data_IF_408661027302
#
_entry.id   IF_408661027302
#
_cell.length_a   1.000
_cell.length_b   1.000
_cell.length_c   1.000
_cell.angle_alpha   90.00
_cell.angle_beta   90.00
_cell.angle_gamma   90.00
#
_symmetry.space_group_name_H-M   'P 1'
#
loop_
_entity.id
_entity.type
_entity.pdbx_description
1 polymer ?
#
# COMPACT_ATOMS: atom_id res chain seq x y z
N UNK A 1 5.31 -8.75 20.81
CA UNK A 1 5.10 -7.44 20.49
C UNK A 1 3.98 -7.22 19.51
N UNK A 2 3.07 -6.28 19.64
CA UNK A 2 1.79 -6.28 19.06
C UNK A 2 2.35 -6.30 17.17
N UNK A 3 1.89 -7.05 16.27
CA UNK A 3 2.29 -7.13 14.74
C UNK A 3 1.56 -5.77 14.31
N UNK A 4 0.67 -5.01 14.82
CA UNK A 4 -0.13 -3.81 14.51
C UNK A 4 1.27 -2.58 14.50
N UNK A 5 1.84 -3.01 16.10
CA UNK A 5 2.99 -1.98 15.89
C UNK A 5 3.55 -1.85 15.07
N UNK A 6 4.47 -2.82 14.71
CA UNK A 6 5.54 -3.06 14.06
C UNK A 6 5.19 -2.52 12.68
N UNK A 7 3.55 -2.98 12.15
CA UNK A 7 3.57 -2.28 10.73
C UNK A 7 3.61 -1.16 10.67
N UNK A 8 2.86 -0.49 11.80
CA UNK A 8 2.39 1.06 11.73
C UNK A 8 3.72 1.59 11.75
N UNK A 9 4.69 1.26 12.76
CA UNK A 9 6.22 1.96 12.44
C UNK A 9 7.36 1.55 10.75
N UNK A 10 6.73 0.57 10.46
CA UNK A 10 7.62 0.60 8.99
C UNK A 10 6.52 1.43 8.37
N UNK A 11 5.62 1.72 8.31
CA UNK A 11 4.44 2.19 7.24
C UNK A 11 5.23 3.93 7.17
N UNK A 12 4.91 4.22 9.15
CA UNK A 12 6.12 5.47 9.12
C UNK A 12 7.44 5.76 8.62
N UNK A 13 7.92 5.17 8.99
CA UNK A 13 9.46 4.82 8.32
C UNK A 13 9.82 5.36 6.76
N UNK A 14 9.01 4.19 5.71
CA UNK A 14 8.67 3.89 4.56
C UNK A 14 8.09 5.32 4.21
N UNK A 15 7.01 6.08 4.72
CA UNK A 15 6.33 7.19 3.95
C UNK A 15 7.04 8.61 4.24
N UNK A 16 7.94 8.45 5.77
CA UNK A 16 9.29 9.15 6.25
C UNK A 16 9.97 9.18 4.94
N UNK A 17 10.26 8.38 4.53
CA UNK A 17 11.40 8.40 3.10
C UNK A 17 11.21 9.06 1.76
N UNK A 18 9.80 8.17 1.47
CA UNK A 18 9.09 9.25 0.32
C UNK A 18 9.08 10.56 0.53
N UNK A 19 8.41 11.11 1.45
CA UNK A 19 7.98 12.50 1.98
C UNK A 19 9.38 12.91 2.08
N UNK A 20 10.65 12.44 2.19
CA UNK A 20 12.16 13.06 2.36
C UNK A 20 12.35 13.43 0.87
N UNK A 21 12.42 12.31 0.33
CA UNK A 21 12.95 12.43 -1.12
C UNK A 21 12.05 13.37 -2.12
N UNK A 22 10.73 13.58 -1.95
CA UNK A 22 9.67 14.39 -2.66
C UNK A 22 10.17 15.91 -2.23
N UNK A 23 10.25 16.07 -1.10
CA UNK A 23 10.78 17.72 -0.22
C UNK A 23 12.09 17.71 -0.98
N UNK A 24 12.88 16.81 -1.10
CA UNK A 24 14.21 17.38 -1.35
C UNK A 24 14.30 17.42 -3.09
N UNK A 25 13.63 17.08 -3.86
CA UNK A 25 12.77 17.18 -5.08
C UNK A 25 12.70 18.67 -5.47
N UNK A 26 11.53 18.66 -4.32
CA UNK A 26 11.11 20.24 -4.49
C UNK A 26 11.95 21.34 -4.26
N UNK A 27 12.71 20.98 -3.22
CA UNK A 27 13.82 22.14 -2.80
C UNK A 27 14.74 22.37 -3.92
N UNK A 28 15.28 21.47 -4.54
CA UNK A 28 16.18 21.36 -5.90
C UNK A 28 15.37 22.10 -7.03
N UNK A 29 14.09 22.37 -6.95
CA UNK A 29 13.22 23.25 -8.50
C UNK A 29 13.60 21.92 -9.42
N UNK A 30 13.96 20.55 -9.53
CA UNK A 30 13.36 20.17 -10.50
C UNK A 30 12.04 20.24 -11.66
N UNK A 31 12.00 20.78 -12.15
CA UNK A 31 10.82 21.12 -12.94
C UNK A 31 9.73 19.68 -13.62
N UNK A 32 11.36 18.82 -13.91
CA UNK A 32 10.82 17.42 -13.98
C UNK A 32 9.91 16.88 -13.73
N UNK A 33 10.12 16.79 -11.96
CA UNK A 33 9.37 16.12 -10.84
C UNK A 33 8.10 16.60 -10.66
N UNK A 34 7.62 18.38 -11.41
CA UNK A 34 6.32 18.88 -11.01
C UNK A 34 5.40 17.88 -11.87
N UNK A 35 4.99 17.03 -11.15
CA UNK A 35 3.90 16.64 -11.84
C UNK A 35 3.09 15.89 -10.63
N UNK A 36 1.19 16.35 -11.20
CA UNK A 36 0.14 15.67 -10.16
C UNK A 36 0.54 14.35 -9.00
N UNK A 37 1.02 13.40 -9.83
CA UNK A 37 1.72 12.22 -9.88
C UNK A 37 2.13 12.74 -8.31
N UNK A 38 3.54 12.98 -8.24
CA UNK A 38 3.80 13.99 -7.00
C UNK A 38 3.20 14.34 -5.91
N UNK A 39 2.19 15.12 -6.13
CA UNK A 39 1.45 15.56 -5.55
C UNK A 39 0.26 15.14 -4.46
N UNK A 40 -0.04 13.91 -5.61
CA UNK A 40 -0.70 12.98 -5.07
C UNK A 40 0.04 11.76 -4.39
N UNK A 41 1.69 11.38 -4.44
CA UNK A 41 1.70 10.05 -3.55
C UNK A 41 2.46 11.15 -2.02
N UNK A 42 2.68 11.93 -2.71
CA UNK A 42 2.91 13.22 -1.34
C UNK A 42 1.87 13.28 -0.19
N UNK A 43 0.78 13.93 -0.65
CA UNK A 43 -0.63 13.58 -0.18
C UNK A 43 -0.65 12.77 0.74
N UNK A 44 -1.17 11.75 0.11
CA UNK A 44 -1.23 10.28 0.72
C UNK A 44 -0.34 9.60 1.51
N UNK A 45 1.19 9.90 1.44
CA UNK A 45 2.10 9.64 2.20
C UNK A 45 1.69 10.46 3.89
N UNK A 46 1.49 11.65 3.44
CA UNK A 46 1.20 12.38 4.45
C UNK A 46 -0.19 11.59 5.73
N UNK A 47 -1.40 11.54 4.59
CA UNK A 47 -2.45 11.31 5.79
C UNK A 47 -2.19 9.78 6.25
N UNK A 48 -1.04 8.97 5.24
CA UNK A 48 -1.22 7.47 5.88
C UNK A 48 0.03 7.15 6.98
N UNK A 49 0.74 8.81 7.31
CA UNK A 49 1.57 9.02 8.85
C UNK A 49 0.58 9.32 9.42
N UNK A 50 0.04 10.10 9.41
CA UNK A 50 -1.09 10.52 10.82
C UNK A 50 -2.04 9.27 10.98
N UNK A 51 -2.52 8.60 9.82
CA UNK A 51 -3.19 7.63 9.70
C UNK A 51 -2.88 6.75 10.85
N UNK A 52 -1.42 6.50 10.84
CA UNK A 52 -0.55 5.72 11.44
C UNK A 52 0.02 5.81 12.84
N UNK A 53 -0.19 6.70 13.10
CA UNK A 53 -0.09 7.71 14.64
C UNK A 53 -1.37 7.59 15.31
N UNK A 54 -2.05 7.99 14.86
CA UNK A 54 -3.44 7.78 15.20
C UNK A 54 -3.90 6.52 15.87
N UNK A 55 -3.49 5.68 15.23
CA UNK A 55 -3.73 4.11 15.61
C UNK A 55 -2.51 3.75 16.19
N UNK A 56 -1.31 4.30 16.55
CA UNK A 56 -0.17 3.84 17.50
C UNK A 56 -0.86 4.06 18.87
N UNK A 57 -1.35 5.44 19.07
CA UNK A 57 -1.79 6.20 20.60
C UNK A 57 -3.68 5.42 20.46
N UNK A 58 -4.25 5.32 19.41
CA UNK A 58 -5.42 4.60 19.37
C UNK A 58 -5.90 3.47 20.16
N UNK A 59 -6.37 2.97 21.32
CA UNK A 59 -7.44 1.82 21.27
C UNK A 59 -8.05 0.98 20.25
N UNK A 60 -8.66 2.06 19.49
CA UNK A 60 -9.34 1.33 18.23
C UNK A 60 -8.63 0.43 17.24
N UNK A 61 -9.37 -0.25 16.50
CA UNK A 61 -8.95 -1.63 15.84
C UNK A 61 -9.31 -0.70 14.13
N UNK A 62 -8.98 -0.87 13.39
CA UNK A 62 -9.06 -0.94 11.81
C UNK A 62 -10.48 -1.76 11.62
N UNK A 63 -10.62 -2.89 12.53
CA UNK A 63 -11.28 -3.95 11.67
C UNK A 63 -12.84 -3.02 12.44
N UNK A 64 -12.93 -1.90 12.82
CA UNK A 64 -14.16 -1.40 13.31
C UNK A 64 -14.98 -0.45 12.38
N UNK A 65 -14.15 0.01 11.05
CA UNK A 65 -14.63 1.08 10.41
C UNK A 65 -14.22 0.34 8.51
N UNK A 66 -14.91 -0.84 8.49
CA UNK A 66 -14.49 -1.38 7.40
C UNK A 66 -14.93 -0.47 6.10
N UNK A 67 -15.65 0.56 6.05
CA UNK A 67 -15.85 1.48 5.01
C UNK A 67 -14.25 2.67 4.32
N UNK A 68 -13.81 2.61 5.84
CA UNK A 68 -12.82 3.49 5.83
C UNK A 68 -11.54 2.44 5.43
N UNK A 69 -11.48 1.12 5.75
CA UNK A 69 -10.80 0.25 5.16
C UNK A 69 -10.66 0.47 4.15
N UNK A 70 -11.59 -0.03 2.95
CA UNK A 70 -12.14 0.30 1.48
C UNK A 70 -11.62 1.40 0.94
N UNK A 71 -11.73 2.31 1.36
CA UNK A 71 -11.28 3.56 0.87
C UNK A 71 -9.56 3.73 1.00
N UNK A 72 -9.17 3.35 1.90
CA UNK A 72 -7.55 3.14 2.03
C UNK A 72 -7.06 2.32 1.22
N UNK A 73 -7.50 1.19 1.01
CA UNK A 73 -7.31 -0.06 -0.38
C UNK A 73 -7.10 0.93 -1.12
N UNK A 74 -8.35 1.42 -1.67
CA UNK A 74 -8.35 1.41 -3.31
C UNK A 74 -6.91 2.77 -3.07
N UNK A 75 -6.91 3.80 -2.17
CA UNK A 75 -5.88 5.10 -1.78
C UNK A 75 -4.61 4.59 -2.51
N UNK A 76 -4.29 3.10 -1.49
CA UNK A 76 -2.99 3.16 -1.58
C UNK A 76 -2.94 1.92 -2.96
N UNK A 77 -3.58 1.26 -3.68
CA UNK A 77 -3.31 1.07 -4.87
C UNK A 77 -3.34 1.92 -6.39
N UNK A 78 -3.84 2.94 -5.55
CA UNK A 78 -3.99 4.23 -6.90
C UNK A 78 -2.28 4.47 -6.49
N UNK A 79 -2.09 4.89 -4.91
CA UNK A 79 -1.08 5.98 -4.74
C UNK A 79 0.69 4.46 -5.70
N UNK A 80 0.38 3.42 -5.28
CA UNK A 80 0.90 2.40 -5.79
C UNK A 80 1.72 2.54 -7.27
N UNK A 81 0.49 2.91 -7.94
CA UNK A 81 0.27 3.13 -9.47
C UNK A 81 0.94 4.11 -9.97
N UNK A 82 0.71 5.37 -9.51
CA UNK A 82 1.12 6.56 -9.44
C UNK A 82 2.63 6.78 -9.28
N UNK A 83 3.24 5.94 -8.13
CA UNK A 83 4.60 5.57 -7.95
C UNK A 83 5.09 4.94 -8.84
N UNK A 84 5.10 4.02 -9.56
CA UNK A 84 5.49 3.42 -10.61
C UNK A 84 5.38 4.04 -11.90
N UNK A 85 4.31 4.95 -12.18
CA UNK A 85 4.54 5.87 -13.27
C UNK A 85 5.07 6.81 -13.25
N UNK A 86 5.09 7.57 -12.09
CA UNK A 86 6.10 8.83 -11.71
C UNK A 86 7.60 8.03 -11.71
N UNK A 87 8.01 7.33 -11.35
CA UNK A 87 9.48 6.95 -11.53
C UNK A 87 9.93 6.18 -13.23
N UNK A 88 9.00 5.87 -13.54
CA UNK A 88 9.11 5.55 -15.03
C UNK A 88 9.13 7.15 -15.92
N UNK A 89 8.11 8.02 -15.56
CA UNK A 89 8.22 9.26 -16.10
C UNK A 89 9.73 10.07 -16.21
N UNK A 90 9.97 9.82 -14.69
CA UNK A 90 11.26 10.06 -14.35
C UNK A 90 12.92 9.83 -15.62
N UNK A 91 12.73 8.47 -15.49
CA UNK A 91 12.97 7.85 -15.78
C UNK A 91 13.37 8.16 -17.71
N UNK A 92 12.28 8.33 -18.49
CA UNK A 92 11.92 8.46 -19.57
C UNK A 92 12.32 9.92 -19.98
N UNK A 93 12.49 10.75 -19.03
CA UNK A 93 12.69 11.97 -19.40
C UNK A 93 14.40 12.40 -19.28
N UNK A 94 14.85 11.12 -18.59
CA UNK A 94 16.30 10.87 -18.21
C UNK A 94 16.96 12.35 -17.00
N UNK A 95 15.90 12.73 -16.16
CA UNK A 95 16.03 13.87 -15.56
C UNK A 95 17.11 13.46 -14.42
N UNK A 96 18.07 14.28 -14.56
CA UNK A 96 19.47 14.35 -13.94
C UNK A 96 19.45 14.41 -12.52
N UNK A 97 18.72 15.11 -11.64
CA UNK A 97 18.72 15.67 -10.67
C UNK A 97 17.66 14.43 -9.49
N UNK A 98 17.17 13.60 -10.22
CA UNK A 98 16.58 12.41 -9.81
C UNK A 98 17.12 10.90 -10.29
N UNK A 99 18.75 11.29 -10.35
CA UNK A 99 19.90 10.01 -10.72
C UNK A 99 20.03 10.25 -9.31
N UNK A 100 19.57 9.58 -8.42
CA UNK A 100 19.66 9.59 -6.67
C UNK A 100 19.61 7.98 -6.42
N UNK A 101 20.14 7.85 -5.54
CA UNK A 101 20.11 6.22 -4.43
C UNK A 101 18.84 5.89 -4.61
N UNK A 102 17.86 7.32 -3.55
CA UNK A 102 16.18 7.10 -3.27
C UNK A 102 15.38 7.43 -4.13
N UNK A 103 15.68 6.95 -5.65
CA UNK A 103 14.71 7.03 -6.55
C UNK A 103 14.97 5.23 -7.33
N UNK A 104 15.69 4.93 -6.65
CA UNK A 104 15.72 3.44 -6.55
C UNK A 104 15.18 2.44 -5.33
N UNK A 105 15.52 3.19 -4.30
CA UNK A 105 14.81 2.92 -2.80
C UNK A 105 13.19 2.82 -3.21
N UNK A 106 12.77 3.96 -3.69
CA UNK A 106 11.23 4.01 -3.93
C UNK A 106 10.96 2.92 -4.75
N UNK A 107 11.37 2.66 -5.67
CA UNK A 107 10.82 1.50 -6.66
C UNK A 107 11.27 0.52 -6.15
N UNK A 108 12.11 0.10 -5.23
CA UNK A 108 11.93 -1.60 -4.77
C UNK A 108 10.87 -1.20 -3.67
N UNK A 109 10.37 -0.36 -3.13
CA UNK A 109 9.52 0.08 -2.06
C UNK A 109 7.79 -0.22 -2.99
N UNK A 110 7.85 -0.01 -3.92
CA UNK A 110 7.04 0.10 -5.04
C UNK A 110 6.51 -1.41 -5.07
N UNK A 111 7.62 -2.17 -5.86
CA UNK A 111 7.70 -3.54 -6.18
C UNK A 111 7.08 -4.41 -5.28
N UNK A 112 8.18 -4.17 -3.93
CA UNK A 112 7.67 -5.03 -2.62
C UNK A 112 5.92 -4.97 -2.01
N UNK A 113 5.53 -3.58 -2.25
CA UNK A 113 4.40 -3.39 -2.29
C UNK A 113 3.16 -4.35 -3.09
N UNK A 114 3.31 -4.00 -4.32
CA UNK A 114 2.62 -4.47 -5.39
C UNK A 114 2.51 -6.12 -5.13
N UNK A 115 3.97 -6.62 -4.67
CA UNK A 115 4.32 -8.42 -4.32
C UNK A 115 3.49 -8.86 -3.19
N UNK A 116 3.41 -8.28 -2.67
CA UNK A 116 2.67 -7.97 -0.94
C UNK A 116 1.20 -7.99 -1.20
N UNK A 117 0.41 -7.37 -1.91
CA UNK A 117 -0.85 -7.19 -2.24
C UNK A 117 -1.54 -8.44 -3.43
N UNK A 118 -0.54 -8.64 -4.27
CA UNK A 118 -0.66 -10.15 -5.11
C UNK A 118 -0.81 -11.10 -3.86
N UNK A 119 0.26 -11.27 -3.17
CA UNK A 119 0.20 -12.52 -2.56
C UNK A 119 -0.96 -12.81 -1.27
N UNK A 120 -1.61 -11.46 -0.88
CA UNK A 120 -2.85 -10.87 -0.36
C UNK A 120 -3.73 -11.28 -0.83
N UNK A 121 -3.98 -10.78 -1.93
CA UNK A 121 -4.88 -11.54 -2.94
C UNK A 121 -5.22 -13.47 -3.42
N UNK A 122 -3.86 -13.83 -3.52
CA UNK A 122 -3.98 -15.68 -3.83
C UNK A 122 -4.02 -15.90 -2.20
N UNK A 123 -4.01 -15.65 -1.27
CA UNK A 123 -3.96 -16.23 -0.11
C UNK A 123 -5.85 -16.26 0.27
N UNK A 124 -6.52 -14.63 -0.09
CA UNK A 124 -7.56 -14.50 -0.09
C UNK A 124 -8.54 -15.88 -1.56
N UNK A 125 -7.90 -16.21 -2.43
CA UNK A 125 -8.16 -16.95 -3.47
C UNK A 125 -9.03 -18.28 -2.82
N UNK A 126 -7.13 -18.36 -2.14
CA UNK A 126 -7.20 -20.18 -1.17
C UNK A 126 -8.26 -19.91 -0.06
N UNK A 127 -8.59 -19.36 0.40
CA UNK A 127 -9.69 -19.16 1.60
C UNK A 127 -11.19 -19.45 1.25
N UNK A 128 -11.46 -18.67 -0.38
CA UNK A 128 -12.40 -18.24 -0.98
C UNK A 128 -12.62 -20.12 -1.40
N UNK A 129 -11.75 -20.37 -1.87
CA UNK A 129 -11.95 -22.06 -2.47
C UNK A 129 -12.46 -23.21 -1.53
N UNK A 130 -11.48 -22.41 -0.43
CA UNK A 130 -11.55 -24.22 0.86
C UNK A 130 -13.16 -23.87 1.29
N UNK A 131 -13.71 -22.50 1.58
CA UNK A 131 -14.49 -21.86 2.09
C UNK A 131 -15.65 -22.91 1.21
N UNK A 132 -15.25 -23.17 -0.40
CA UNK A 132 -16.60 -23.61 -0.83
C UNK A 132 -16.27 -24.96 -1.01
N UNK A 133 -15.26 -25.52 -0.65
CA UNK A 133 -15.51 -26.67 -0.56
C UNK A 133 -15.85 -27.38 0.37
N UNK A 134 -15.90 -26.82 1.70
CA UNK A 134 -16.06 -26.70 2.85
C UNK A 134 -17.73 -26.99 2.95
N UNK A 135 -18.15 -25.86 2.23
CA UNK A 135 -19.87 -25.99 2.44
C UNK A 135 -20.53 -26.66 1.38
N UNK A 136 -19.64 -27.43 0.62
CA UNK A 136 -20.34 -28.51 -0.66
C UNK A 136 -20.25 -29.84 0.31
N UNK A 137 -19.21 -30.16 0.93
CA UNK A 137 -19.41 -31.10 1.87
C UNK A 137 -20.35 -31.53 2.82
N UNK A 138 -20.65 -30.42 3.84
CA UNK A 138 -21.74 -30.40 4.66
C UNK A 138 -23.07 -30.37 3.99
N UNK A 139 -23.48 -30.11 3.12
CA UNK A 139 -24.56 -30.09 2.06
C UNK A 139 -24.95 -31.40 1.46
N UNK A 140 -23.38 -32.18 1.22
CA UNK A 140 -23.75 -33.86 1.05
C UNK A 140 -23.98 -34.76 2.08
N UNK A 141 -23.59 -34.33 3.44
CA UNK A 141 -23.23 -35.22 4.86
C UNK A 141 -25.16 -35.06 5.38
N UNK A 142 -25.52 -33.79 5.25
CA UNK A 142 -27.05 -33.77 5.52
C UNK A 142 -27.96 -34.60 4.76
N UNK A 143 -27.74 -34.76 3.10
CA UNK A 143 -28.29 -35.20 1.88
C UNK A 143 -28.47 -36.75 2.44
N UNK A 144 -27.70 -37.26 3.05
CA UNK A 144 -27.32 -38.91 3.36
C UNK A 144 -28.22 -39.02 4.42
N UNK A 145 -28.12 -37.76 5.23
CA UNK A 145 -28.77 -37.93 6.52
C UNK A 145 -31.16 -38.00 6.25
N UNK A 146 -31.37 -38.01 5.15
CA UNK A 146 -32.55 -37.59 5.19
C UNK A 146 -32.83 -38.93 4.45
N UNK A 147 -32.26 -39.55 3.59
CA UNK A 147 -31.98 -40.74 2.57
C UNK A 147 -32.28 -42.10 3.48
#
# INVERSE_FOLDING_TARGET
MDTNIIINTINILCGGIIIYYLFHLKQINCKCSLNYKRLYIFGFNIILIVYSLFFLFSKYNVGNFPILGLLLFIAEFISIIFTILFINDLKKQNCRCSVSLMRTIMFIIAIIQVCSWVLLLLFLLIIYLYFTEYKKLNHNEIIKMIK
#
